data_IF_916505078792
#
_entry.id   IF_916505078792
#
_cell.length_a   1.000
_cell.length_b   1.000
_cell.length_c   1.000
_cell.angle_alpha   90.00
_cell.angle_beta   90.00
_cell.angle_gamma   90.00
#
_symmetry.space_group_name_H-M   'P 1'
#
loop_
_entity.id
_entity.type
_entity.pdbx_description
1 polymer ?
#
# COMPACT_ATOMS: atom_id res chain seq x y z
N UNK A 1 -49.40 -22.58 -45.55
CA UNK A 1 -48.25 -21.79 -44.73
C UNK A 1 -48.43 -21.89 -43.22
N UNK A 2 -50.05 -21.73 -42.92
CA UNK A 2 -50.49 -21.80 -41.08
C UNK A 2 -49.99 -23.17 -40.15
N UNK A 3 -50.09 -24.46 -41.01
CA UNK A 3 -49.86 -25.47 -40.63
C UNK A 3 -48.18 -26.15 -40.40
N UNK A 4 -47.93 -26.05 -40.88
CA UNK A 4 -45.92 -25.95 -41.10
C UNK A 4 -45.20 -25.41 -40.00
N UNK A 5 -45.59 -24.13 -39.47
CA UNK A 5 -45.42 -23.28 -38.40
C UNK A 5 -45.91 -24.07 -37.20
N UNK A 6 -47.36 -24.81 -36.73
CA UNK A 6 -47.46 -25.32 -36.06
C UNK A 6 -46.89 -26.65 -35.47
N UNK A 7 -46.79 -27.25 -36.68
CA UNK A 7 -46.17 -28.50 -36.60
C UNK A 7 -44.25 -28.43 -36.25
N UNK A 8 -43.89 -27.45 -36.69
CA UNK A 8 -42.49 -27.11 -36.20
C UNK A 8 -42.32 -26.86 -34.64
N UNK A 9 -43.42 -25.97 -34.72
CA UNK A 9 -43.29 -25.50 -33.06
C UNK A 9 -43.78 -26.83 -32.08
N UNK A 10 -44.30 -27.81 -32.45
CA UNK A 10 -44.62 -29.11 -31.68
C UNK A 10 -43.60 -29.97 -31.48
N UNK A 11 -42.76 -29.65 -32.79
CA UNK A 11 -41.96 -30.66 -32.82
C UNK A 11 -40.46 -30.36 -31.99
N UNK A 12 -40.20 -28.82 -31.61
CA UNK A 12 -38.93 -28.21 -30.74
C UNK A 12 -40.04 -28.60 -29.46
N UNK A 13 -41.03 -28.12 -29.26
CA UNK A 13 -41.43 -28.68 -28.00
C UNK A 13 -40.94 -30.04 -27.23
N UNK A 14 -41.27 -30.80 -27.98
CA UNK A 14 -41.08 -32.50 -27.97
C UNK A 14 -39.74 -33.11 -28.05
N UNK A 15 -39.18 -32.16 -28.54
CA UNK A 15 -37.22 -32.09 -28.63
C UNK A 15 -37.02 -31.40 -27.62
N UNK A 16 -37.35 -30.52 -27.14
CA UNK A 16 -37.19 -29.89 -25.83
C UNK A 16 -37.35 -30.75 -24.25
N UNK A 17 -38.60 -31.63 -24.95
CA UNK A 17 -38.93 -32.23 -23.79
C UNK A 17 -38.39 -33.48 -23.50
N UNK A 18 -37.83 -34.32 -24.63
CA UNK A 18 -37.24 -34.84 -25.11
C UNK A 18 -35.31 -34.96 -24.26
N UNK A 19 -34.90 -34.08 -24.56
CA UNK A 19 -33.53 -33.50 -23.76
C UNK A 19 -33.91 -33.20 -22.47
N UNK A 20 -34.50 -32.57 -21.96
CA UNK A 20 -35.34 -32.71 -20.71
C UNK A 20 -35.21 -34.14 -19.45
N UNK A 21 -35.97 -35.09 -20.27
CA UNK A 21 -36.00 -36.15 -20.04
C UNK A 21 -34.91 -37.01 -20.19
N UNK A 22 -33.98 -36.82 -20.97
CA UNK A 22 -32.59 -37.93 -21.19
C UNK A 22 -31.25 -37.19 -20.57
N UNK A 23 -31.29 -35.64 -19.74
CA UNK A 23 -30.74 -35.35 -18.94
C UNK A 23 -30.62 -36.07 -17.18
N UNK A 24 -30.79 -37.45 -17.14
CA UNK A 24 -30.28 -38.25 -15.95
C UNK A 24 -29.61 -36.84 -15.04
N UNK A 25 -30.35 -36.17 -13.66
CA UNK A 25 -29.33 -35.96 -12.97
C UNK A 25 -28.08 -37.03 -12.55
N UNK A 26 -26.98 -36.61 -13.21
CA UNK A 26 -25.64 -36.97 -12.62
C UNK A 26 -25.22 -36.57 -11.11
N UNK A 27 -26.06 -37.10 -10.25
CA UNK A 27 -25.69 -37.62 -8.72
C UNK A 27 -24.39 -37.59 -8.77
N UNK A 28 -23.22 -36.36 -8.86
CA UNK A 28 -22.09 -37.18 -9.08
C UNK A 28 -21.95 -37.54 -7.28
N UNK A 29 -21.79 -39.08 -6.30
CA UNK A 29 -21.63 -39.28 -5.29
C UNK A 29 -19.82 -39.21 -5.66
N UNK A 30 -19.39 -38.14 -5.06
CA UNK A 30 -17.74 -38.19 -4.23
C UNK A 30 -17.95 -39.48 -3.30
N UNK A 31 -17.29 -40.42 -4.07
CA UNK A 31 -16.73 -40.93 -3.24
C UNK A 31 -15.54 -40.32 -2.23
N UNK A 32 -16.00 -40.64 -1.16
CA UNK A 32 -14.47 -39.86 -0.06
C UNK A 32 -13.34 -41.56 0.05
N UNK A 33 -12.70 -41.12 -1.14
CA UNK A 33 -10.75 -41.53 -1.01
C UNK A 33 -10.53 -40.67 -1.63
N UNK A 34 -9.54 -40.58 -0.57
CA UNK A 34 -8.19 -39.76 -0.02
C UNK A 34 -7.78 -38.37 -0.68
N UNK A 35 -8.16 -37.44 -0.17
CA UNK A 35 -8.25 -36.27 -0.57
C UNK A 35 -6.72 -36.09 0.43
N UNK A 36 -5.67 -36.64 0.82
CA UNK A 36 -4.49 -36.20 0.97
C UNK A 36 -4.57 -34.96 0.95
N UNK A 37 -5.16 -33.86 1.82
CA UNK A 37 -5.43 -32.88 2.27
C UNK A 37 -3.38 -32.65 2.12
N UNK A 38 -2.79 -31.91 1.45
CA UNK A 38 -1.76 -31.73 1.58
C UNK A 38 -2.22 -30.24 2.53
N UNK A 39 -1.67 -30.79 3.69
CA UNK A 39 -1.93 -29.25 4.70
C UNK A 39 -0.94 -28.14 4.35
N UNK A 40 -1.67 -27.15 3.96
CA UNK A 40 -1.02 -26.13 3.17
C UNK A 40 -0.07 -25.89 4.87
N UNK A 41 0.89 -25.58 4.65
CA UNK A 41 2.29 -25.62 5.83
C UNK A 41 1.48 -24.23 6.38
N UNK A 42 1.31 -24.55 8.19
CA UNK A 42 0.86 -23.97 9.08
C UNK A 42 1.80 -22.68 8.51
N UNK A 43 0.74 -21.33 7.71
CA UNK A 43 1.11 -20.26 7.36
C UNK A 43 1.94 -19.71 8.61
N UNK A 44 3.41 -19.59 8.29
CA UNK A 44 4.63 -19.64 9.27
C UNK A 44 3.74 -17.64 9.93
N UNK A 45 4.05 -18.45 11.31
CA UNK A 45 3.11 -17.29 12.18
C UNK A 45 4.08 -16.00 12.02
N UNK A 46 4.14 -15.29 11.70
CA UNK A 46 4.86 -13.70 11.24
C UNK A 46 4.89 -13.68 12.42
N UNK A 47 5.70 -12.43 12.71
CA UNK A 47 6.43 -12.63 14.15
C UNK A 47 5.82 -11.15 14.37
N UNK A 48 5.66 -10.16 13.39
CA UNK A 48 4.74 -8.93 13.92
C UNK A 48 4.00 -8.32 12.77
N UNK A 49 3.30 -7.47 13.04
CA UNK A 49 2.41 -6.64 11.93
C UNK A 49 2.50 -5.16 11.37
N UNK A 50 2.94 -4.63 10.99
CA UNK A 50 3.47 -2.86 10.10
C UNK A 50 2.10 -2.32 9.49
N UNK A 51 1.27 -1.30 9.92
CA UNK A 51 0.58 -0.91 9.07
C UNK A 51 0.94 0.39 9.09
N UNK A 52 1.56 0.82 7.40
CA UNK A 52 1.69 2.21 7.11
C UNK A 52 1.08 2.78 6.64
N UNK A 53 0.49 3.72 7.18
CA UNK A 53 -0.08 5.08 6.59
C UNK A 53 0.50 6.09 5.99
N UNK A 54 -0.01 6.20 4.63
CA UNK A 54 0.82 7.15 3.50
C UNK A 54 -0.36 8.28 3.45
N UNK A 55 0.18 9.33 4.18
CA UNK A 55 -0.28 10.69 4.16
C UNK A 55 -0.93 11.41 2.62
N UNK A 56 -1.70 11.26 1.86
CA UNK A 56 -1.78 12.02 0.48
C UNK A 56 -3.32 12.58 0.51
N UNK A 57 -3.71 13.16 -0.54
CA UNK A 57 -4.62 14.17 -1.31
C UNK A 57 -5.53 13.41 -1.81
N UNK A 58 -6.39 13.58 -2.64
CA UNK A 58 -7.65 12.65 -3.11
C UNK A 58 -7.10 13.09 -4.65
N UNK A 59 -6.61 14.06 -4.75
CA UNK A 59 -6.25 14.76 -6.73
C UNK A 59 -5.02 13.64 -6.74
N UNK A 60 -4.12 13.45 -5.94
CA UNK A 60 -3.19 12.54 -6.23
C UNK A 60 -3.28 10.95 -6.19
N UNK A 61 -4.33 10.65 -6.98
CA UNK A 61 -4.84 8.95 -7.47
C UNK A 61 -3.90 8.12 -8.08
N UNK A 62 -2.97 8.85 -9.54
CA UNK A 62 -1.98 8.35 -10.19
C UNK A 62 -0.63 7.65 -9.19
N UNK A 63 -0.19 8.92 -7.93
CA UNK A 63 0.44 7.94 -6.81
C UNK A 63 0.18 7.63 -6.29
N UNK A 64 -1.07 7.10 -5.47
CA UNK A 64 -1.31 6.01 -4.83
C UNK A 64 -1.48 5.14 -5.82
N UNK A 65 -2.41 5.10 -7.16
CA UNK A 65 -1.77 3.64 -7.68
C UNK A 65 -0.33 3.09 -7.84
N UNK A 66 0.37 4.00 -8.18
CA UNK A 66 2.10 3.89 -8.23
C UNK A 66 2.15 2.90 -6.73
N UNK A 67 1.97 3.50 -5.73
CA UNK A 67 2.82 3.28 -4.62
C UNK A 67 1.89 1.78 -4.39
N UNK A 68 0.66 1.43 -4.49
CA UNK A 68 0.03 0.45 -4.60
C UNK A 68 0.82 -0.85 -5.58
N UNK A 69 1.33 -0.74 -6.48
CA UNK A 69 2.25 -1.61 -7.06
C UNK A 69 3.44 -1.75 -6.61
N UNK A 70 4.35 -0.54 -6.10
CA UNK A 70 5.82 -0.75 -5.47
C UNK A 70 5.88 -1.67 -4.41
N UNK A 71 4.75 -0.78 -3.24
CA UNK A 71 4.53 -1.81 -2.18
C UNK A 71 3.71 -3.19 -2.30
N UNK A 72 3.07 -3.45 -3.38
CA UNK A 72 2.18 -5.32 -3.46
C UNK A 72 3.39 -5.75 -4.09
N UNK A 73 4.19 -5.30 -4.97
CA UNK A 73 5.33 -6.20 -5.12
C UNK A 73 6.58 -6.25 -4.50
N UNK A 74 6.25 -5.80 -3.09
CA UNK A 74 7.05 -6.27 -2.02
C UNK A 74 6.38 -7.33 -1.10
N UNK A 75 7.10 -8.06 -0.38
CA UNK A 75 6.99 -8.87 0.63
C UNK A 75 7.99 -9.30 1.97
N UNK A 76 7.16 -9.70 2.91
CA UNK A 76 8.22 -9.77 4.14
C UNK A 76 8.00 -11.24 4.93
N UNK A 77 8.90 -12.30 5.16
CA UNK A 77 8.98 -13.07 5.57
C UNK A 77 8.63 -13.05 7.05
N UNK A 78 9.15 -11.82 7.91
CA UNK A 78 8.87 -11.22 9.24
C UNK A 78 7.73 -10.51 9.79
N UNK A 79 7.13 -10.30 8.67
CA UNK A 79 5.87 -9.33 8.72
C UNK A 79 4.75 -9.30 8.45
N UNK A 80 3.39 -8.97 8.85
CA UNK A 80 2.28 -8.73 7.48
C UNK A 80 2.30 -7.11 7.60
N UNK A 81 2.25 -7.12 6.20
CA UNK A 81 1.96 -5.75 5.86
C UNK A 81 0.96 -5.40 5.38
N UNK A 82 0.20 -4.00 6.13
CA UNK A 82 -0.77 -3.21 5.77
C UNK A 82 -0.70 -2.16 5.24
N UNK A 83 -0.89 -1.56 4.07
CA UNK A 83 -0.92 -0.09 3.57
C UNK A 83 -1.59 0.36 3.57
N UNK A 84 -2.28 1.73 4.20
CA UNK A 84 -3.01 2.35 3.89
C UNK A 84 -2.94 3.80 3.59
N UNK A 85 -3.83 4.54 2.60
CA UNK A 85 -3.86 5.66 2.40
C UNK A 85 -4.63 6.51 3.15
N UNK A 86 -4.44 7.68 3.66
CA UNK A 86 -4.93 8.87 4.67
C UNK A 86 -5.24 9.90 3.78
N UNK A 87 -6.71 10.08 3.86
CA UNK A 87 -7.22 11.07 3.44
C UNK A 87 -7.68 12.00 4.64
N UNK A 88 -8.39 13.26 4.30
CA UNK A 88 -9.18 14.09 5.26
C UNK A 88 -10.27 14.45 4.30
N UNK A 89 -11.55 15.19 5.04
CA UNK A 89 -12.39 14.81 4.44
C UNK A 89 -12.51 15.60 2.87
N UNK A 90 -13.66 14.76 1.98
CA UNK A 90 -13.40 15.29 0.18
C UNK A 90 -14.79 16.15 0.16
N UNK A 91 -14.11 17.07 -0.44
CA UNK A 91 -14.88 18.64 -0.28
C UNK A 91 -15.66 18.74 -2.10
N UNK A 92 -14.83 17.79 -2.70
CA UNK A 92 -15.63 18.06 -4.34
C UNK A 92 -16.26 16.68 -4.55
N UNK A 93 -17.23 16.75 -5.57
CA UNK A 93 -18.30 15.56 -6.10
C UNK A 93 -17.25 14.47 -6.65
N UNK A 94 -16.15 14.94 -7.27
CA UNK A 94 -16.03 14.22 -8.16
C UNK A 94 -14.62 13.01 -7.17
N UNK A 95 -13.91 13.86 -6.53
CA UNK A 95 -13.15 12.99 -5.61
C UNK A 95 -13.87 12.03 -4.63
N UNK A 96 -15.19 12.56 -4.01
CA UNK A 96 -15.78 11.38 -3.54
C UNK A 96 -15.86 10.65 -4.35
N UNK A 97 -16.86 10.41 -5.41
CA UNK A 97 -16.87 9.28 -6.31
C UNK A 97 -15.66 8.28 -6.54
N UNK A 98 -14.16 8.68 -7.39
CA UNK A 98 -13.13 8.71 -7.27
C UNK A 98 -12.41 7.52 -5.63
N UNK A 99 -12.72 8.43 -4.66
CA UNK A 99 -12.74 7.90 -3.27
C UNK A 99 -12.70 6.04 -3.48
N UNK A 100 -14.31 6.73 -3.48
CA UNK A 100 -15.51 5.49 -3.24
C UNK A 100 -15.00 4.22 -3.73
N UNK A 101 -14.57 4.50 -5.66
CA UNK A 101 -14.10 3.40 -6.32
C UNK A 101 -12.58 2.45 -5.56
N UNK A 102 -12.10 3.44 -5.37
CA UNK A 102 -10.51 3.05 -4.85
C UNK A 102 -10.94 2.09 -3.74
N UNK A 103 -12.06 3.01 -2.80
CA UNK A 103 -12.37 2.02 -1.48
C UNK A 103 -13.03 0.33 -1.58
N UNK A 104 -13.39 0.44 -2.89
CA UNK A 104 -14.38 -0.56 -3.32
C UNK A 104 -13.65 -1.46 -3.48
N UNK A 105 -12.64 -1.05 -4.36
CA UNK A 105 -11.55 -1.91 -5.42
C UNK A 105 -10.24 -2.22 -4.32
N UNK A 106 -9.68 -1.70 -3.30
CA UNK A 106 -8.57 -1.88 -2.66
C UNK A 106 -8.12 -1.98 -1.59
N UNK A 107 -9.90 -1.28 -0.59
CA UNK A 107 -10.11 -1.95 1.24
C UNK A 107 -8.85 -0.45 1.73
N UNK A 108 -8.24 0.22 0.59
CA UNK A 108 -7.01 0.79 1.69
C UNK A 108 -6.84 2.07 1.68
N UNK A 109 -8.26 3.08 1.75
CA UNK A 109 -8.13 4.11 2.22
C UNK A 109 -8.97 4.38 3.61
N UNK A 110 -8.16 5.22 4.21
CA UNK A 110 -8.76 5.98 5.53
C UNK A 110 -9.36 7.10 5.59
N UNK A 111 -10.41 7.81 5.48
CA UNK A 111 -10.89 8.94 5.48
C UNK A 111 -10.85 9.58 6.66
N UNK A 112 -10.15 10.53 7.23
CA UNK A 112 -10.21 11.21 8.17
C UNK A 112 -11.08 12.51 8.15
N UNK A 113 -11.28 12.75 9.67
CA UNK A 113 -12.36 13.84 9.87
C UNK A 113 -11.70 14.99 10.14
N UNK A 114 -11.13 15.66 8.87
CA UNK A 114 -10.26 17.09 9.00
C UNK A 114 -10.18 17.54 7.91
N UNK A 115 -9.80 18.77 8.06
CA UNK A 115 -9.84 19.70 6.86
C UNK A 115 -8.36 19.11 6.16
N UNK A 116 -8.50 18.94 4.79
CA UNK A 116 -7.41 18.33 3.52
C UNK A 116 -6.44 19.79 3.75
N UNK A 117 -5.67 19.07 4.52
CA UNK A 117 -4.13 20.21 3.93
C UNK A 117 -3.02 18.76 4.43
N UNK A 118 -1.78 19.26 3.95
CA UNK A 118 -0.54 18.43 4.22
C UNK A 118 0.55 18.74 4.85
N UNK A 119 0.80 19.87 5.32
CA UNK A 119 1.46 20.78 6.29
C UNK A 119 0.98 21.12 8.03
N UNK A 120 -0.70 20.90 8.36
CA UNK A 120 -1.07 20.80 9.67
C UNK A 120 -2.10 19.93 9.97
N UNK A 121 -1.62 19.46 10.98
CA UNK A 121 -2.43 18.48 12.02
C UNK A 121 -3.22 16.97 11.23
N UNK A 122 -2.77 16.98 10.19
CA UNK A 122 -3.17 15.40 9.69
C UNK A 122 -2.41 14.65 10.37
N UNK A 123 -1.39 14.59 10.41
CA UNK A 123 -0.50 13.44 11.29
C UNK A 123 -1.10 12.87 12.55
N UNK A 124 -1.29 14.19 13.23
CA UNK A 124 -1.98 14.04 15.04
C UNK A 124 -3.06 13.42 14.62
N UNK A 125 -4.34 13.97 14.20
CA UNK A 125 -5.15 13.51 13.46
C UNK A 125 -5.81 12.51 13.08
N UNK A 126 -4.78 11.37 12.32
CA UNK A 126 -4.32 10.20 11.58
C UNK A 126 -4.12 9.54 13.23
N UNK A 127 -3.21 9.53 13.76
CA UNK A 127 -2.34 9.01 14.82
C UNK A 127 -3.84 8.85 15.96
N UNK A 128 -4.42 9.69 16.31
CA UNK A 128 -5.42 10.21 17.49
C UNK A 128 -6.67 9.15 17.20
N UNK A 129 -6.98 8.96 15.47
CA UNK A 129 -8.17 8.73 15.19
C UNK A 129 -8.09 6.97 15.16
N UNK A 130 -6.63 6.60 15.24
CA UNK A 130 -6.37 4.59 14.62
C UNK A 130 -7.13 4.00 15.51
N UNK A 131 -7.03 4.58 17.08
CA UNK A 131 -7.49 3.34 17.54
C UNK A 131 -9.09 2.91 17.49
N UNK A 132 -9.95 4.21 17.18
CA UNK A 132 -11.24 3.99 16.62
C UNK A 132 -11.34 3.61 15.47
N UNK A 133 -10.45 3.76 14.78
CA UNK A 133 -10.64 3.38 12.89
C UNK A 133 -10.61 2.36 12.80
N UNK A 134 -9.36 1.48 13.43
CA UNK A 134 -8.94 0.09 13.66
C UNK A 134 -8.91 -0.92 14.82
N UNK A 135 -10.44 -0.80 15.26
CA UNK A 135 -10.58 -1.29 16.32
C UNK A 135 -10.23 -2.95 17.08
N UNK A 136 -10.01 -3.55 16.10
CA UNK A 136 -9.18 -4.77 16.25
C UNK A 136 -7.76 -4.84 15.65
N UNK A 137 -6.92 -4.71 15.91
CA UNK A 137 -5.55 -5.18 16.22
C UNK A 137 -3.90 -4.80 16.38
N UNK A 138 -3.78 -6.14 17.59
CA UNK A 138 -2.39 -5.96 17.50
C UNK A 138 -1.38 -5.36 18.57
N UNK A 139 -0.52 -6.06 19.42
CA UNK A 139 0.49 -6.00 20.33
C UNK A 139 1.95 -5.45 19.47
N UNK A 140 2.74 -4.54 19.80
CA UNK A 140 4.42 -4.50 19.39
C UNK A 140 4.75 -4.05 17.91
N UNK A 141 5.54 -2.98 18.09
CA UNK A 141 6.68 -2.54 18.45
C UNK A 141 7.22 -1.15 17.34
N UNK A 142 8.21 -0.15 17.99
CA UNK A 142 8.29 1.03 17.65
C UNK A 142 9.47 1.71 17.24
N UNK A 143 9.26 2.46 15.81
CA UNK A 143 10.47 3.42 15.32
C UNK A 143 10.30 4.49 14.77
N UNK A 144 10.61 5.78 15.42
CA UNK A 144 10.32 7.37 15.18
C UNK A 144 11.31 7.54 14.36
N UNK A 145 11.17 8.65 13.47
CA UNK A 145 11.93 9.19 12.30
C UNK A 145 12.39 10.66 12.61
N UNK A 146 13.24 11.27 12.76
CA UNK A 146 13.47 13.06 12.94
C UNK A 146 15.21 13.03 11.98
N UNK A 147 14.91 14.02 11.34
CA UNK A 147 15.57 15.25 10.36
C UNK A 147 15.64 15.71 11.61
N UNK A 148 16.78 16.29 12.18
CA UNK A 148 18.16 16.97 11.51
C UNK A 148 19.71 15.26 11.71
N UNK A 149 19.99 14.69 10.12
CA UNK A 149 21.54 14.31 10.35
C UNK A 149 22.19 14.70 10.81
N UNK A 150 22.44 16.17 11.25
CA UNK A 150 23.53 16.84 12.43
C UNK A 150 22.78 16.98 13.32
N UNK A 151 22.17 16.20 14.11
CA UNK A 151 21.24 16.95 15.86
C UNK A 151 20.82 15.49 15.78
N UNK A 152 20.95 15.11 17.22
CA UNK A 152 19.98 14.49 17.26
C UNK A 152 18.83 15.30 18.44
N UNK A 153 18.58 16.72 18.85
CA UNK A 153 17.92 17.46 19.31
C UNK A 153 16.83 17.66 18.64
N UNK A 154 15.73 17.41 19.82
CA UNK A 154 14.78 17.12 19.25
C UNK A 154 14.30 18.36 19.06
N UNK A 155 14.52 19.51 19.24
CA UNK A 155 13.99 21.17 19.61
C UNK A 155 13.89 21.68 17.83
N UNK A 156 14.73 20.22 17.20
CA UNK A 156 14.85 21.06 15.61
C UNK A 156 13.79 20.72 14.76
N UNK A 157 12.61 20.87 14.82
CA UNK A 157 12.05 20.71 13.22
C UNK A 157 10.96 19.37 13.79
N UNK A 158 10.45 18.89 14.59
CA UNK A 158 9.40 18.42 14.83
C UNK A 158 8.35 18.91 13.46
N UNK A 159 7.80 17.35 13.05
CA UNK A 159 6.74 17.64 12.13
C UNK A 159 6.86 18.12 10.77
N UNK A 160 8.24 18.26 10.46
CA UNK A 160 8.30 18.98 9.75
C UNK A 160 8.43 18.18 8.51
N UNK A 161 7.77 17.57 8.28
CA UNK A 161 7.77 16.62 6.93
C UNK A 161 8.70 15.25 6.85
N UNK A 162 8.40 14.34 7.79
CA UNK A 162 8.82 13.65 8.26
C UNK A 162 8.34 11.84 8.70
N UNK A 163 8.97 11.24 8.04
CA UNK A 163 8.24 9.01 8.40
C UNK A 163 7.83 9.22 9.71
N UNK A 164 6.87 9.00 10.59
CA UNK A 164 7.01 8.32 11.45
C UNK A 164 6.24 6.69 12.04
N UNK A 165 7.40 6.19 12.71
CA UNK A 165 6.89 4.55 12.82
C UNK A 165 6.35 4.85 14.51
N UNK A 166 5.27 4.41 14.99
CA UNK A 166 5.31 4.01 16.35
C UNK A 166 4.06 2.85 16.74
N UNK A 167 4.76 1.94 18.01
CA UNK A 167 3.77 1.06 18.21
C UNK A 167 2.52 1.57 18.59
N UNK A 168 1.84 0.16 19.18
CA UNK A 168 0.60 0.15 19.08
C UNK A 168 0.18 1.12 20.28
N UNK A 169 0.70 0.87 21.59
CA UNK A 169 0.59 1.45 22.57
C UNK A 169 1.04 2.98 22.90
N UNK A 170 1.97 3.82 22.40
CA UNK A 170 1.82 5.27 22.07
C UNK A 170 0.94 5.46 21.12
N UNK A 171 0.34 4.95 20.07
CA UNK A 171 -0.95 5.66 19.38
C UNK A 171 -2.20 5.85 20.60
N UNK A 172 -2.05 4.34 21.10
CA UNK A 172 -3.27 4.82 21.81
C UNK A 172 -3.11 5.55 23.08
N UNK A 173 -1.58 5.73 23.68
CA UNK A 173 -1.54 7.10 24.94
C UNK A 173 -2.04 8.32 23.61
N UNK A 174 -1.30 8.78 22.21
CA UNK A 174 -2.27 9.62 21.50
C UNK A 174 -3.29 9.76 21.78
N UNK A 175 -4.14 8.55 21.52
CA UNK A 175 -5.14 9.06 20.74
C UNK A 175 -6.07 9.62 22.65
N UNK A 176 -5.39 9.13 23.74
CA UNK A 176 -6.20 9.24 25.00
C UNK A 176 -5.78 10.58 25.86
N UNK A 177 -4.66 10.74 25.43
CA UNK A 177 -3.59 11.74 26.79
C UNK A 177 -3.90 13.46 25.87
N UNK A 178 -4.10 14.17 26.60
CA UNK A 178 -4.32 15.63 26.82
C UNK A 178 -3.10 16.09 26.10
N UNK A 179 -1.72 15.52 26.60
CA UNK A 179 -0.76 15.67 26.18
C UNK A 179 -0.19 15.96 25.23
N UNK A 180 -0.09 14.60 24.00
CA UNK A 180 0.33 15.22 22.53
C UNK A 180 -0.29 16.40 22.09
N UNK A 181 -1.50 16.54 22.28
CA UNK A 181 -2.72 17.74 22.10
C UNK A 181 -3.17 18.94 22.48
N UNK A 182 -1.72 19.23 23.17
CA UNK A 182 -1.13 20.57 24.25
C UNK A 182 -0.23 20.96 24.09
N UNK A 183 0.88 19.75 23.93
CA UNK A 183 2.36 19.94 23.88
C UNK A 183 2.79 19.13 23.07
N UNK A 184 4.30 19.95 22.61
CA UNK A 184 4.95 19.52 21.53
C UNK A 184 5.96 18.39 21.86
N UNK A 185 5.78 17.04 22.39
CA UNK A 185 6.50 16.28 22.96
C UNK A 185 7.49 15.78 22.26
N UNK A 186 8.41 16.32 22.30
CA UNK A 186 9.19 15.68 21.11
C UNK A 186 10.48 14.63 21.58
N UNK A 187 10.20 13.20 21.24
CA UNK A 187 11.58 12.36 21.15
C UNK A 187 11.42 11.70 20.11
N UNK A 188 12.58 11.93 19.25
CA UNK A 188 13.03 11.79 18.06
C UNK A 188 14.03 11.09 18.34
N UNK A 189 14.07 9.47 17.82
CA UNK A 189 15.78 8.80 17.46
C UNK A 189 15.49 8.56 15.86
N UNK A 190 16.84 8.61 15.11
CA UNK A 190 16.64 8.54 13.96
C UNK A 190 16.98 7.19 13.39
N UNK A 191 16.54 6.38 12.62
CA UNK A 191 16.94 5.28 12.14
C UNK A 191 18.24 5.34 11.48
N UNK A 192 18.88 4.58 11.94
CA UNK A 192 20.18 4.29 11.16
C UNK A 192 20.38 4.05 9.72
N UNK A 193 18.89 3.72 9.19
CA UNK A 193 19.24 3.30 7.46
C UNK A 193 18.12 3.59 6.59
N UNK A 194 17.71 5.22 7.39
CA UNK A 194 16.93 6.54 6.73
C UNK A 194 17.68 7.28 5.98
N UNK A 195 17.14 7.65 4.59
CA UNK A 195 18.36 8.86 3.61
C UNK A 195 17.76 9.36 3.22
N UNK A 196 17.84 10.61 2.39
CA UNK A 196 17.35 11.77 1.29
C UNK A 196 17.95 10.74 0.13
N UNK A 197 17.36 10.82 -1.01
CA UNK A 197 17.68 11.10 -2.26
C UNK A 197 19.24 11.56 -2.58
N UNK A 198 19.90 10.45 -3.17
CA UNK A 198 21.04 11.27 -3.87
C UNK A 198 20.81 12.61 -4.55
N UNK A 199 22.06 13.47 -4.35
CA UNK A 199 21.67 15.36 -4.83
C UNK A 199 20.57 15.71 -4.71
N UNK A 200 20.28 15.33 -3.72
CA UNK A 200 18.97 16.14 -2.99
C UNK A 200 19.40 17.39 -1.83
N UNK A 201 19.15 18.67 -1.66
CA UNK A 201 20.08 19.86 -1.21
C UNK A 201 19.33 19.15 0.58
N UNK A 202 19.31 17.92 0.76
CA UNK A 202 19.06 17.71 2.48
C UNK A 202 20.62 17.32 2.89
N UNK A 203 20.26 18.10 4.20
CA UNK A 203 21.41 17.13 5.37
C UNK A 203 21.72 15.80 5.16
N UNK A 204 20.77 15.21 5.00
CA UNK A 204 21.09 13.42 4.71
C UNK A 204 20.91 12.81 3.64
N UNK A 205 21.46 13.59 2.02
CA UNK A 205 21.30 13.73 1.09
C UNK A 205 22.85 13.03 1.09
N UNK A 206 23.09 11.73 0.62
CA UNK A 206 24.36 10.77 0.21
C UNK A 206 23.93 9.51 -1.04
N UNK A 207 24.65 9.06 -1.20
CA UNK A 207 24.61 7.58 -2.40
C UNK A 207 24.10 6.59 -1.67
N UNK A 208 23.78 5.60 -2.31
CA UNK A 208 22.37 5.16 -1.98
C UNK A 208 23.68 3.56 -1.09
N UNK A 209 23.56 3.13 0.00
CA UNK A 209 24.42 2.71 0.39
C UNK A 209 23.90 0.57 1.33
N UNK A 210 24.26 -0.44 0.70
CA UNK A 210 24.08 -1.52 1.30
C UNK A 210 22.96 -1.21 2.32
N UNK A 211 23.08 -0.50 3.53
CA UNK A 211 22.17 -0.10 4.77
C UNK A 211 21.03 0.24 4.73
N UNK A 212 20.49 0.66 3.69
CA UNK A 212 19.37 2.27 3.26
C UNK A 212 18.61 0.68 3.55
N UNK A 213 17.55 1.09 4.45
CA UNK A 213 16.15 0.73 4.27
C UNK A 213 14.97 1.80 3.76
N UNK A 214 15.21 2.91 4.06
CA UNK A 214 14.10 3.84 3.67
C UNK A 214 14.74 5.10 2.87
N UNK A 215 14.18 5.12 2.08
CA UNK A 215 14.63 6.63 0.69
C UNK A 215 13.67 7.75 0.93
N UNK A 216 13.78 8.58 1.42
CA UNK A 216 13.05 9.84 1.66
C UNK A 216 13.47 10.99 0.28
N UNK A 217 12.65 11.65 -0.34
CA UNK A 217 12.50 13.01 -1.03
C UNK A 217 12.59 12.46 -2.49
N UNK A 218 11.41 11.45 -3.11
CA UNK A 218 11.22 10.59 -4.04
C UNK A 218 9.78 11.62 -4.98
N UNK A 219 10.23 12.30 -4.71
CA UNK A 219 9.17 13.57 -5.24
C UNK A 219 9.22 13.36 -6.79
N UNK A 220 10.32 13.40 -7.26
CA UNK A 220 10.37 13.09 -8.73
C UNK A 220 10.27 11.76 -9.58
N UNK A 221 9.81 11.56 -10.01
CA UNK A 221 9.46 9.87 -11.04
C UNK A 221 10.97 9.62 -11.56
N UNK A 222 11.96 10.16 -12.22
CA UNK A 222 13.36 10.02 -12.66
C UNK A 222 14.16 9.16 -10.60
N UNK A 223 13.98 9.82 -9.80
CA UNK A 223 14.16 9.40 -8.93
C UNK A 223 13.82 7.64 -8.46
N UNK A 224 12.73 7.64 -9.08
CA UNK A 224 12.34 5.96 -8.55
C UNK A 224 13.02 5.05 -8.95
N UNK A 225 13.54 5.10 -10.46
CA UNK A 225 13.62 4.27 -11.15
C UNK A 225 15.30 3.67 -10.38
N UNK A 226 16.24 4.41 -10.22
CA UNK A 226 17.52 3.73 -9.47
C UNK A 226 17.11 3.47 -8.15
N UNK A 227 16.31 3.65 -7.51
CA UNK A 227 15.51 3.50 -5.84
C UNK A 227 15.22 2.05 -6.42
N UNK A 228 14.10 1.74 -7.14
CA UNK A 228 13.56 0.13 -7.46
C UNK A 228 15.14 -0.54 -8.05
N UNK A 229 16.24 -0.06 -8.76
CA UNK A 229 17.27 -1.18 -9.21
C UNK A 229 18.09 -1.49 -7.93
N UNK A 230 18.05 -0.42 -7.03
CA UNK A 230 19.10 -0.48 -6.07
C UNK A 230 18.25 -1.66 -5.12
N UNK A 231 17.03 -1.54 -4.83
CA UNK A 231 16.54 -2.07 -4.02
C UNK A 231 16.34 -3.99 -4.95
N UNK A 232 16.59 -4.14 -5.99
CA UNK A 232 16.24 -4.96 -6.61
C UNK A 232 14.56 -5.26 -7.15
N UNK A 233 14.08 -4.18 -7.06
CA UNK A 233 12.53 -4.61 -6.75
C UNK A 233 11.86 -5.80 -7.97
N UNK A 234 12.51 -5.40 -9.30
CA UNK A 234 11.93 -6.32 -10.16
C UNK A 234 12.60 -7.53 -10.53
N UNK A 235 14.04 -7.87 -9.77
CA UNK A 235 14.38 -9.05 -9.84
C UNK A 235 13.64 -10.02 -10.73
N UNK A 236 12.77 -10.64 -9.58
CA UNK A 236 11.87 -11.63 -9.79
C UNK A 236 11.00 -11.46 -10.79
N UNK A 237 11.05 -10.55 -11.62
CA UNK A 237 10.19 -10.93 -13.21
C UNK A 237 11.66 -11.55 -14.23
N UNK A 238 10.72 -13.24 -14.31
CA UNK A 238 11.52 -13.76 -15.61
C UNK A 238 10.69 -13.07 -17.08
N UNK A 239 11.52 -13.72 -18.16
CA UNK A 239 10.97 -12.87 -19.35
C UNK A 239 10.02 -14.14 -19.58
N UNK A 240 8.95 -13.70 -20.42
CA UNK A 240 7.89 -14.46 -21.01
C UNK A 240 7.54 -14.22 -22.28
N UNK A 241 6.48 -14.89 -22.59
CA UNK A 241 6.11 -14.87 -23.93
C UNK A 241 4.72 -13.63 -23.92
N UNK A 242 4.67 -13.10 -22.76
CA UNK A 242 3.24 -12.32 -22.77
C UNK A 242 3.65 -11.40 -22.34
N UNK A 243 5.14 -10.67 -22.44
CA UNK A 243 5.76 -9.74 -21.90
C UNK A 243 7.08 -9.13 -22.60
N UNK A 244 7.82 -8.16 -23.19
CA UNK A 244 8.80 -8.07 -23.45
C UNK A 244 9.31 -6.78 -22.87
N UNK A 245 10.14 -7.23 -22.06
CA UNK A 245 10.96 -5.74 -21.15
C UNK A 245 12.27 -5.99 -21.40
N UNK A 246 12.89 -5.20 -22.07
CA UNK A 246 14.36 -5.00 -22.32
C UNK A 246 15.21 -4.32 -21.32
N UNK A 247 15.68 -5.84 -20.91
CA UNK A 247 17.07 -5.71 -19.55
C UNK A 247 18.09 -4.62 -19.35
N UNK A 248 18.26 -4.27 -20.62
CA UNK A 248 19.58 -3.46 -21.16
C UNK A 248 19.43 -1.94 -21.55
N UNK A 249 18.32 -1.88 -22.28
CA UNK A 249 18.31 -0.70 -23.26
C UNK A 249 18.42 0.99 -22.76
N UNK A 250 19.66 1.33 -22.18
CA UNK A 250 19.68 2.44 -22.17
C UNK A 250 18.70 3.63 -22.97
N UNK A 251 17.80 3.60 -22.80
CA UNK A 251 16.73 4.47 -24.10
C UNK A 251 17.46 5.68 -22.86
N UNK A 252 17.79 6.59 -23.98
CA UNK A 252 17.93 8.07 -23.82
C UNK A 252 16.34 8.68 -22.70
N UNK A 253 16.99 9.01 -20.98
CA UNK A 253 16.03 9.53 -20.64
C UNK A 253 15.32 11.19 -20.98
N UNK A 254 14.04 10.56 -22.04
CA UNK A 254 13.29 11.43 -21.96
C UNK A 254 12.31 12.50 -20.95
N UNK A 255 12.72 13.34 -21.00
CA UNK A 255 12.34 14.46 -19.99
C UNK A 255 11.07 14.98 -20.01
N UNK A 256 10.73 13.37 -18.74
CA UNK A 256 9.61 13.56 -18.58
C UNK A 256 9.20 14.73 -17.54
N UNK A 257 8.08 15.44 -18.08
CA UNK A 257 7.17 16.75 -17.29
C UNK A 257 6.44 16.00 -16.41
N UNK A 258 6.53 16.85 -15.00
CA UNK A 258 5.98 16.20 -13.84
C UNK A 258 5.58 17.39 -13.28
N UNK A 259 4.50 17.45 -12.50
CA UNK A 259 3.84 18.49 -11.26
C UNK A 259 4.51 18.54 -10.24
N UNK A 260 5.24 19.76 -10.16
CA UNK A 260 6.15 19.76 -8.87
C UNK A 260 5.21 19.74 -7.68
N UNK A 261 3.87 19.52 -7.28
CA UNK A 261 3.39 19.85 -6.14
C UNK A 261 2.94 18.02 -5.13
N UNK A 262 4.09 17.59 -5.71
CA UNK A 262 4.27 16.11 -4.81
C UNK A 262 4.54 16.02 -3.40
N UNK A 263 4.05 15.40 -3.17
CA UNK A 263 3.93 14.81 -1.27
C UNK A 263 5.45 14.54 -1.21
N UNK A 264 6.09 14.63 -0.19
CA UNK A 264 7.39 14.17 0.46
C UNK A 264 7.00 12.29 0.23
N UNK A 265 7.49 11.36 -0.94
CA UNK A 265 7.40 10.30 -0.83
C UNK A 265 8.66 9.24 -0.41
N UNK A 266 7.88 8.32 -0.07
CA UNK A 266 9.06 6.96 1.35
C UNK A 266 9.06 6.44 -0.09
N UNK A 267 10.21 5.62 -0.55
CA UNK A 267 10.53 4.00 -0.31
C UNK A 267 10.53 3.58 0.49
N UNK A 268 10.52 2.49 1.34
CA UNK A 268 10.38 2.02 2.50
C UNK A 268 11.11 0.34 1.80
N UNK A 269 11.70 -0.58 2.15
CA UNK A 269 12.31 -1.76 1.61
C UNK A 269 11.92 -2.78 2.67
N UNK A 270 10.99 -3.68 2.08
CA UNK A 270 9.84 -4.27 3.18
C UNK A 270 10.76 -6.15 3.22
N UNK A 271 11.71 -6.68 2.67
CA UNK A 271 11.66 -7.59 2.61
C UNK A 271 13.12 -7.73 3.48
N UNK A 272 14.12 -6.28 3.53
CA UNK A 272 15.02 -6.95 4.40
C UNK A 272 14.86 -7.23 6.42
N UNK A 273 14.85 -8.07 6.23
CA UNK A 273 15.32 -8.91 7.43
C UNK A 273 16.76 -8.81 7.98
N UNK A 274 17.46 -7.81 9.15
CA UNK A 274 18.78 -7.69 9.62
C UNK A 274 18.53 -9.45 9.65
N UNK A 275 19.41 -9.90 9.28
CA UNK A 275 19.98 -11.46 10.82
C UNK A 275 20.55 -10.32 11.80
#
# INVERSE_FOLDING_TARGET
>A
MRGLSLLLGVLLLFALLFLGLHLKPTTVIFSNEGLVTASAPPAAKREFSLLIGILTRADLYDRRHFLRFVYGTQASSVATIHVKFVLCRLTKAEQRMLIALEILRFEDIIVLNCTENMNAGKTYTYFSSLPTVLPHHRSDLYYCAAVPCSSRDPSVGYMSGMEFVLSWDLVQWIATSEIPARDTNRVAEKPAAMYDYPGTNGRCSHELIPGTVVVHRLKRWDRWLPVLRFFNVTEGLKPSELYYIDPERNLAEEPICYNNDIIDTYFIHLSKSKP
#
